data_IF_051514482667
#
_entry.id   IF_051514482667
#
_cell.length_a   1.000
_cell.length_b   1.000
_cell.length_c   1.000
_cell.angle_alpha   90.00
_cell.angle_beta   90.00
_cell.angle_gamma   90.00
#
_symmetry.space_group_name_H-M   'P 1'
#
loop_
_entity.id
_entity.type
_entity.pdbx_description
1 polymer ?
#
# COMPACT_ATOMS: atom_id res chain seq x y z
N UNK A 1 0.10 12.38 1.76
CA UNK A 1 -0.73 12.18 2.54
C UNK A 1 -1.16 11.22 3.61
N UNK A 2 -0.29 11.13 4.48
CA UNK A 2 -0.91 10.13 5.85
C UNK A 2 -1.87 10.19 5.52
N UNK A 3 -2.45 8.57 5.87
CA UNK A 3 -4.24 8.65 6.19
C UNK A 3 -4.28 8.78 7.76
N UNK A 4 -4.64 10.43 7.72
CA UNK A 4 -5.37 10.66 9.00
C UNK A 4 -5.89 10.00 9.61
N UNK A 5 -5.78 9.95 10.61
CA UNK A 5 -6.34 9.23 11.95
C UNK A 5 -8.20 9.41 11.98
N UNK A 6 -8.71 10.22 11.03
CA UNK A 6 -9.89 10.20 10.41
C UNK A 6 -11.01 8.97 10.72
N UNK A 7 -10.71 7.32 9.87
CA UNK A 7 -10.95 6.31 10.48
C UNK A 7 -10.99 5.49 11.43
N UNK A 8 -9.85 6.14 12.14
CA UNK A 8 -9.94 5.50 13.91
C UNK A 8 -10.67 6.56 14.45
N UNK A 9 -10.64 8.01 14.00
CA UNK A 9 -10.98 8.93 15.03
C UNK A 9 -13.09 8.75 14.59
N UNK A 10 -13.59 8.53 13.95
CA UNK A 10 -15.01 8.63 13.20
C UNK A 10 -15.60 7.07 13.46
N UNK A 11 -14.25 6.23 13.92
CA UNK A 11 -14.92 4.95 14.21
C UNK A 11 -15.29 5.05 15.80
N UNK A 12 -14.31 6.10 16.28
CA UNK A 12 -14.64 5.69 18.09
C UNK A 12 -15.68 6.33 18.51
N UNK A 13 -16.19 7.53 17.44
CA UNK A 13 -17.30 8.75 17.81
C UNK A 13 -18.26 7.57 17.71
N UNK A 14 -18.70 6.53 16.35
CA UNK A 14 -19.47 5.72 16.05
C UNK A 14 -19.47 5.07 17.30
N UNK A 15 -18.40 4.18 17.37
CA UNK A 15 -18.67 3.51 18.79
C UNK A 15 -19.64 3.78 19.92
N UNK A 16 -18.81 5.02 20.43
CA UNK A 16 -19.74 5.58 21.45
C UNK A 16 -20.69 5.99 21.73
N UNK A 17 -21.32 6.67 20.05
CA UNK A 17 -22.76 6.91 19.60
C UNK A 17 -23.37 5.42 19.57
N UNK A 18 -23.14 4.13 19.00
CA UNK A 18 -23.29 2.95 18.92
C UNK A 18 -23.81 2.54 20.38
N UNK A 19 -22.75 2.86 21.22
CA UNK A 19 -23.17 2.40 22.79
C UNK A 19 -24.30 3.21 23.56
N UNK A 20 -23.98 4.23 23.22
CA UNK A 20 -25.10 5.40 23.62
C UNK A 20 -26.86 4.90 23.34
N UNK A 21 -26.61 4.75 21.66
CA UNK A 21 -27.73 4.16 21.45
C UNK A 21 -28.52 2.88 21.80
N UNK A 22 -27.12 1.69 21.99
CA UNK A 22 -27.57 0.69 22.58
C UNK A 22 -28.40 0.70 23.84
N UNK A 23 -27.44 1.54 24.77
CA UNK A 23 -28.11 1.99 26.39
C UNK A 23 -29.58 2.34 26.12
N UNK A 24 -29.58 3.31 25.48
CA UNK A 24 -31.28 3.54 25.07
C UNK A 24 -32.17 2.85 24.20
N UNK A 25 -31.52 1.75 23.81
CA UNK A 25 -32.57 1.13 22.63
C UNK A 25 -32.84 -0.04 23.98
N UNK A 26 -32.09 -0.71 25.08
CA UNK A 26 -32.63 -1.28 26.42
C UNK A 26 -33.38 -0.60 27.25
N UNK A 27 -33.50 0.86 27.30
CA UNK A 27 -34.06 1.59 28.01
C UNK A 27 -35.98 1.97 27.65
N UNK A 28 -35.69 1.65 26.43
CA UNK A 28 -37.15 1.79 25.59
C UNK A 28 -37.68 0.74 25.65
N UNK A 29 -36.77 -0.71 25.65
CA UNK A 29 -37.64 -1.74 25.77
C UNK A 29 -37.78 -2.09 27.16
N UNK A 30 -37.17 -1.25 28.48
CA UNK A 30 -37.82 -1.71 29.99
C UNK A 30 -39.38 -0.69 29.91
N UNK A 31 -38.97 0.61 29.24
CA UNK A 31 -40.27 1.46 29.64
C UNK A 31 -41.18 1.44 28.59
N UNK A 32 -41.06 0.27 27.36
CA UNK A 32 -42.31 -0.34 26.46
C UNK A 32 -42.35 0.82 25.51
N UNK A 33 -41.45 2.23 24.95
CA UNK A 33 -41.71 2.74 24.43
C UNK A 33 -42.23 2.08 22.58
N UNK A 34 -43.05 2.82 21.98
CA UNK A 34 -43.19 2.46 20.31
C UNK A 34 -42.22 2.29 19.38
N UNK A 35 -41.15 3.02 19.76
CA UNK A 35 -39.95 3.33 18.47
C UNK A 35 -39.45 2.01 19.15
N UNK A 36 -38.99 1.32 20.00
CA UNK A 36 -37.88 0.52 20.46
C UNK A 36 -37.29 -0.41 19.29
N UNK A 37 -38.58 -0.89 18.67
CA UNK A 37 -38.12 -1.92 17.45
C UNK A 37 -37.00 -1.04 16.61
N UNK A 38 -37.15 0.26 16.29
CA UNK A 38 -36.09 1.49 15.03
C UNK A 38 -35.16 1.31 15.78
N UNK A 39 -34.81 1.77 17.28
CA UNK A 39 -34.03 1.93 17.74
C UNK A 39 -32.75 0.74 17.79
N UNK A 40 -33.49 -0.59 17.67
CA UNK A 40 -32.65 -1.75 17.33
C UNK A 40 -31.83 -1.73 16.17
N UNK A 41 -32.53 -1.26 15.33
CA UNK A 41 -31.78 -0.79 13.48
C UNK A 41 -30.94 0.28 13.53
N UNK A 42 -31.05 1.51 14.53
CA UNK A 42 -30.40 2.60 14.47
C UNK A 42 -28.61 2.14 15.18
N UNK A 43 -29.24 1.56 16.16
CA UNK A 43 -28.03 1.05 16.92
C UNK A 43 -27.37 -0.17 16.61
N UNK A 44 -27.59 -1.48 16.09
CA UNK A 44 -27.13 -2.29 15.14
C UNK A 44 -26.67 -1.67 13.47
N UNK A 45 -27.14 -0.91 13.21
CA UNK A 45 -26.18 -0.27 11.86
C UNK A 45 -25.09 0.78 12.53
N UNK A 46 -25.48 1.51 13.71
CA UNK A 46 -24.14 2.61 14.17
C UNK A 46 -23.16 1.65 14.63
N UNK A 47 -23.32 0.40 14.66
CA UNK A 47 -22.34 -0.75 15.87
C UNK A 47 -21.63 -1.24 14.19
N UNK A 48 -22.22 -2.00 13.01
CA UNK A 48 -21.45 -2.28 12.06
C UNK A 48 -21.27 -1.15 11.28
N UNK A 49 -21.07 0.22 11.35
CA UNK A 49 -20.77 1.11 10.58
C UNK A 49 -18.96 1.50 11.68
N UNK A 50 -19.37 1.91 12.62
CA UNK A 50 -18.34 1.75 14.03
C UNK A 50 -17.05 0.39 13.46
N UNK A 51 -17.39 -0.74 13.31
CA UNK A 51 -16.71 -1.89 13.33
C UNK A 51 -15.82 -1.67 12.06
N UNK A 52 -16.95 -1.42 10.69
CA UNK A 52 -16.34 -1.19 9.41
C UNK A 52 -15.35 -0.68 9.06
N UNK A 53 -15.51 0.73 10.10
CA UNK A 53 -14.35 2.10 9.87
C UNK A 53 -12.93 1.37 10.77
N UNK A 54 -12.97 0.75 11.74
CA UNK A 54 -11.69 0.30 12.18
C UNK A 54 -11.44 -0.70 11.66
N UNK A 55 -12.28 -2.26 10.75
CA UNK A 55 -11.47 -2.97 9.84
C UNK A 55 -10.52 -2.72 8.96
N UNK A 56 -11.24 -1.05 8.60
CA UNK A 56 -10.76 -0.40 7.46
C UNK A 56 -9.52 0.02 7.69
N UNK A 57 -9.52 0.64 9.11
CA UNK A 57 -8.51 1.18 9.71
C UNK A 57 -7.35 0.35 9.63
N UNK A 58 -7.77 -0.94 10.14
CA UNK A 58 -6.59 -1.54 10.41
C UNK A 58 -6.12 -2.28 8.88
N UNK A 59 -6.83 -2.31 7.92
CA UNK A 59 -6.28 -3.36 6.76
C UNK A 59 -5.59 -1.90 5.99
N UNK A 60 -5.98 -1.20 6.35
CA UNK A 60 -5.06 0.40 5.40
C UNK A 60 -3.71 0.19 5.62
N UNK A 61 -2.63 -0.38 5.12
CA UNK A 61 -1.55 0.16 4.83
C UNK A 61 -1.14 0.96 3.67
N UNK A 62 -0.55 2.75 4.32
CA UNK A 62 -0.41 3.06 3.66
C UNK A 62 0.74 3.57 2.54
N UNK A 63 0.92 3.96 1.91
CA UNK A 63 2.02 4.12 1.02
C UNK A 63 2.74 4.94 1.32
N UNK A 64 4.32 4.55 1.17
CA UNK A 64 5.36 5.48 1.85
C UNK A 64 5.88 5.94 1.22
N UNK A 65 6.27 7.51 1.46
CA UNK A 65 6.88 8.40 0.49
C UNK A 65 8.66 8.88 0.72
N UNK A 66 9.48 8.00 0.11
CA UNK A 66 10.83 8.30 0.60
C UNK A 66 11.01 9.81 -0.28
N UNK A 67 12.02 10.43 0.87
CA UNK A 67 12.41 11.66 0.33
C UNK A 67 13.37 11.19 -1.16
N UNK A 68 13.31 12.79 -2.02
CA UNK A 68 13.38 12.19 -3.57
C UNK A 68 13.27 11.40 -4.74
N UNK A 69 12.56 10.49 -3.89
CA UNK A 69 11.68 9.51 -4.98
C UNK A 69 10.78 10.24 -5.90
N UNK A 70 11.13 9.77 -7.19
CA UNK A 70 10.11 9.95 -8.19
C UNK A 70 8.64 9.02 -8.38
N UNK A 71 7.33 9.06 -8.75
CA UNK A 71 6.50 8.51 -9.18
C UNK A 71 6.28 8.42 -10.49
N UNK A 72 6.70 6.82 -10.73
CA UNK A 72 7.00 5.93 -11.83
C UNK A 72 6.27 4.94 -12.08
N UNK A 73 5.56 4.33 -13.46
CA UNK A 73 4.90 3.51 -13.92
C UNK A 73 5.72 2.02 -13.45
N UNK A 74 4.94 1.16 -13.14
CA UNK A 74 5.65 -0.27 -13.07
C UNK A 74 4.63 -0.84 -14.66
N UNK A 75 5.79 -1.30 -15.64
CA UNK A 75 5.85 -1.83 -16.85
C UNK A 75 5.96 -3.22 -17.08
N UNK A 76 6.51 -3.72 -15.51
CA UNK A 76 6.48 -5.77 -15.73
C UNK A 76 5.57 -5.77 -14.32
N UNK A 77 5.51 -6.83 -14.23
CA UNK A 77 5.51 -7.45 -12.61
C UNK A 77 5.01 -8.90 -12.95
N UNK A 78 5.79 -10.27 -12.83
CA UNK A 78 5.53 -11.66 -13.34
C UNK A 78 4.22 -11.93 -12.18
N UNK A 79 4.21 -11.27 -10.84
CA UNK A 79 3.37 -12.00 -9.61
C UNK A 79 4.10 -13.08 -8.92
N UNK A 80 5.56 -12.75 -9.33
CA UNK A 80 6.29 -13.87 -8.12
C UNK A 80 7.47 -13.02 -7.93
N UNK A 81 8.42 -12.77 -8.33
CA UNK A 81 10.05 -12.66 -7.62
C UNK A 81 10.77 -11.56 -8.87
N UNK A 82 9.66 -10.53 -9.51
CA UNK A 82 10.37 -9.61 -10.68
C UNK A 82 8.90 -8.47 -10.92
N UNK A 83 9.62 -7.16 -10.32
CA UNK A 83 9.15 -6.22 -10.91
C UNK A 83 10.00 -4.78 -11.53
N UNK A 84 9.64 -4.66 -12.55
CA UNK A 84 10.32 -3.78 -13.09
C UNK A 84 9.41 -2.28 -13.82
N UNK A 85 10.34 -1.33 -12.84
CA UNK A 85 9.45 0.01 -13.33
C UNK A 85 10.17 0.67 -14.49
N UNK A 86 9.21 1.54 -15.30
CA UNK A 86 10.23 2.71 -15.77
C UNK A 86 10.30 3.89 -16.19
N UNK A 87 11.69 4.08 -16.30
CA UNK A 87 12.20 5.48 -15.64
C UNK A 87 11.71 6.78 -17.00
N UNK A 88 11.81 7.55 -17.69
CA UNK A 88 11.93 8.50 -18.61
C UNK A 88 13.11 8.75 -18.88
N UNK A 89 13.06 9.47 -20.29
CA UNK A 89 14.69 9.39 -20.83
C UNK A 89 15.89 10.53 -20.09
N UNK A 90 15.13 11.30 -19.24
CA UNK A 90 15.53 12.78 -18.73
C UNK A 90 15.46 12.32 -17.02
N UNK A 91 15.39 10.83 -16.53
CA UNK A 91 15.36 10.39 -15.46
C UNK A 91 16.65 11.04 -14.19
N UNK A 92 15.99 11.90 -13.47
CA UNK A 92 17.32 12.21 -12.41
C UNK A 92 17.92 10.94 -11.74
N UNK A 93 19.60 10.83 -11.98
CA UNK A 93 20.20 9.96 -11.69
C UNK A 93 20.12 9.96 -10.33
N UNK A 94 20.08 10.80 -9.34
CA UNK A 94 19.72 10.97 -7.74
C UNK A 94 18.69 10.44 -7.58
N UNK A 95 17.62 10.70 -8.50
CA UNK A 95 16.02 9.51 -8.05
C UNK A 95 16.18 8.42 -8.19
N UNK A 96 17.33 7.55 -8.57
CA UNK A 96 16.92 6.38 -9.45
C UNK A 96 16.85 5.31 -8.18
N UNK A 97 17.90 5.48 -7.29
CA UNK A 97 17.81 4.94 -5.76
C UNK A 97 16.37 4.82 -5.03
N UNK A 98 16.26 6.08 -4.75
CA UNK A 98 14.91 6.40 -3.82
C UNK A 98 13.34 6.23 -4.18
N UNK A 99 13.60 6.33 -5.85
CA UNK A 99 12.66 5.61 -6.36
C UNK A 99 12.57 3.94 -6.40
N UNK A 100 13.78 3.42 -6.95
CA UNK A 100 13.08 1.85 -6.76
C UNK A 100 13.01 1.09 -5.53
N UNK A 101 13.57 2.20 -4.19
CA UNK A 101 13.85 1.65 -2.99
C UNK A 101 11.82 1.98 -2.64
N UNK A 102 11.46 2.75 -2.97
CA UNK A 102 10.07 3.22 -3.20
C UNK A 102 9.11 2.48 -3.59
N UNK A 103 8.84 2.25 -4.54
CA UNK A 103 8.66 1.04 -5.07
C UNK A 103 9.32 -0.36 -4.51
N UNK A 104 9.80 -0.79 -4.06
CA UNK A 104 9.97 -2.18 -3.32
C UNK A 104 9.62 -1.98 -2.17
N UNK A 105 9.05 -0.84 -1.34
CA UNK A 105 8.66 -0.60 -0.07
C UNK A 105 6.84 -0.67 -0.59
N UNK A 106 6.62 0.07 -1.11
CA UNK A 106 5.14 -0.04 -1.64
C UNK A 106 4.49 -1.18 -1.72
N UNK A 107 5.63 -2.08 -2.26
CA UNK A 107 4.74 -3.33 -3.04
C UNK A 107 4.06 -4.41 -2.02
N UNK A 108 2.96 -4.73 -2.39
CA UNK A 108 2.72 -5.87 -1.49
C UNK A 108 2.80 -7.11 -1.68
N UNK A 109 3.50 -7.62 -0.62
CA UNK A 109 3.77 -9.42 -0.95
C UNK A 109 2.68 -10.42 -0.26
N UNK A 110 1.54 -9.93 -0.02
CA UNK A 110 0.13 -10.92 -0.04
C UNK A 110 -0.03 -11.85 -1.67
N UNK A 111 -0.17 -13.04 -1.52
CA UNK A 111 -0.01 -13.80 -2.90
C UNK A 111 0.92 -13.94 -3.96
N UNK A 112 2.06 -12.92 -3.64
CA UNK A 112 3.24 -13.41 -4.83
C UNK A 112 4.05 -14.66 -4.23
N UNK A 113 4.21 -15.23 -5.69
CA UNK A 113 5.01 -16.53 -5.71
C UNK A 113 6.28 -16.33 -5.74
N UNK A 114 7.48 -16.34 -4.69
CA UNK A 114 8.89 -16.55 -5.36
C UNK A 114 9.42 -18.20 -3.97
N UNK A 115 10.60 -18.04 -5.05
CA UNK A 115 11.02 -19.26 -4.94
C UNK A 115 12.26 -19.50 -3.20
N UNK A 116 12.96 -18.04 -3.35
CA UNK A 116 13.57 -17.78 -2.66
C UNK A 116 13.26 -16.41 -1.25
N UNK A 117 11.89 -16.40 -1.81
CA UNK A 117 11.09 -15.59 -0.69
C UNK A 117 11.42 -14.26 -1.06
N UNK A 118 12.54 -13.69 -2.10
CA UNK A 118 12.59 -12.36 -2.84
C UNK A 118 12.17 -11.78 -3.76
N UNK A 119 11.61 -10.39 -3.75
CA UNK A 119 11.36 -9.59 -4.97
C UNK A 119 12.24 -8.92 -5.51
N UNK A 120 12.96 -9.00 -6.66
CA UNK A 120 13.89 -8.18 -7.46
C UNK A 120 12.50 -6.93 -7.78
N UNK A 121 13.26 -5.88 -7.62
CA UNK A 121 12.63 -4.30 -8.22
C UNK A 121 13.62 -3.48 -8.70
N UNK A 122 13.27 -3.59 -10.17
CA UNK A 122 14.24 -2.31 -11.12
C UNK A 122 13.71 -1.38 -11.97
N UNK A 123 14.29 -0.23 -11.85
CA UNK A 123 14.05 1.12 -12.47
C UNK A 123 14.90 0.97 -13.74
N UNK A 124 14.17 0.55 -14.62
CA UNK A 124 14.45 0.67 -16.01
C UNK A 124 14.12 1.91 -16.61
N UNK A 125 15.47 2.20 -17.61
CA UNK A 125 15.06 3.20 -18.80
C UNK A 125 15.72 2.60 -20.64
N UNK A 126 14.73 3.05 -21.12
CA UNK A 126 15.44 2.94 -22.57
C UNK A 126 15.76 3.94 -22.90
N UNK A 127 17.30 3.46 -23.74
CA UNK A 127 18.34 4.15 -24.32
C UNK A 127 18.41 4.24 -25.49
N UNK A 128 18.49 5.19 -26.45
CA UNK A 128 18.54 5.27 -27.95
C UNK A 128 19.97 4.51 -28.44
N UNK A 129 19.91 3.72 -29.15
CA UNK A 129 21.14 3.45 -29.71
C UNK A 129 21.45 4.31 -31.32
N UNK A 130 22.26 4.05 -31.93
CA UNK A 130 22.95 4.33 -32.87
C UNK A 130 22.47 3.94 -34.22
N UNK A 131 22.07 2.75 -33.92
CA UNK A 131 20.86 2.25 -35.01
C UNK A 131 19.36 2.09 -35.18
N UNK A 132 19.39 2.96 -34.58
CA UNK A 132 17.71 3.36 -34.25
C UNK A 132 16.81 2.79 -33.54
N UNK A 133 17.19 1.50 -32.87
CA UNK A 133 16.70 0.79 -31.65
C UNK A 133 16.87 1.44 -30.79
N UNK A 134 16.39 0.88 -29.52
CA UNK A 134 16.31 1.43 -28.23
C UNK A 134 16.44 -0.13 -27.39
N UNK A 135 17.85 0.25 -26.11
CA UNK A 135 18.52 -0.35 -25.58
C UNK A 135 18.27 -0.17 -23.86
N UNK A 136 17.37 -1.20 -23.40
CA UNK A 136 16.88 -1.11 -21.77
C UNK A 136 18.25 -1.39 -20.78
N UNK A 137 18.66 -0.23 -19.93
CA UNK A 137 19.26 -0.58 -18.96
C UNK A 137 18.79 -0.39 -17.64
N UNK A 138 19.14 -1.20 -16.93
CA UNK A 138 18.56 -1.04 -15.25
C UNK A 138 19.56 0.42 -14.82
N UNK A 139 18.80 1.35 -14.23
CA UNK A 139 19.10 2.58 -13.43
C UNK A 139 19.94 2.00 -12.26
N UNK A 140 18.39 1.63 -11.52
CA UNK A 140 18.46 0.63 -10.36
C UNK A 140 18.45 -0.25 -9.82
N UNK A 141 18.41 -1.31 -9.07
CA UNK A 141 17.50 -2.36 -8.65
C UNK A 141 17.50 -2.43 -6.96
N UNK A 142 15.84 -2.98 -6.44
CA UNK A 142 16.26 -3.14 -4.73
C UNK A 142 15.92 -4.97 -4.77
N UNK A 143 15.83 -5.03 -3.49
CA UNK A 143 15.36 -6.53 -3.16
C UNK A 143 14.50 -6.23 -2.48
N UNK A 144 13.54 -6.83 -2.19
CA UNK A 144 12.41 -6.84 -0.95
C UNK A 144 12.11 -8.56 -0.55
N UNK A 145 12.66 -8.27 0.91
CA UNK A 145 12.60 -9.52 1.21
C UNK A 145 10.61 -9.95 1.76
N UNK A 146 10.01 -11.16 1.20
CA UNK A 146 8.60 -11.08 1.70
C UNK A 146 8.35 -11.70 2.69
N UNK A 147 8.99 -11.87 3.66
CA UNK A 147 8.98 -12.52 4.91
C UNK A 147 9.28 -11.24 6.06
N UNK A 148 10.17 -11.01 6.15
CA UNK A 148 10.60 -9.66 6.79
C UNK A 148 9.77 -8.35 6.30
N UNK A 149 9.17 -7.79 5.14
CA UNK A 149 9.45 -6.75 4.54
C UNK A 149 10.37 -5.76 4.08
N UNK A 150 11.83 -6.03 4.72
CA UNK A 150 12.88 -5.61 4.43
C UNK A 150 12.99 -4.78 2.88
N UNK A 151 13.55 -3.97 2.66
CA UNK A 151 13.93 -3.58 1.60
C UNK A 151 15.72 -2.99 1.75
N UNK A 152 16.23 -3.79 0.60
CA UNK A 152 17.83 -3.43 0.48
C UNK A 152 17.84 -3.00 -0.95
N UNK A 153 18.89 -1.93 -1.32
CA UNK A 153 19.17 -1.58 -2.61
C UNK A 153 20.48 -2.42 -2.69
N UNK A 154 20.38 -2.89 -3.80
CA UNK A 154 22.02 -3.24 -4.53
C UNK A 154 22.32 -2.39 -5.41
N UNK A 155 23.69 -2.81 -4.83
CA UNK A 155 25.06 -2.03 -5.14
C UNK A 155 24.55 -2.09 -7.11
N UNK A 156 24.75 -0.96 -7.51
CA UNK A 156 24.77 -1.13 -8.88
C UNK A 156 25.82 -1.82 -9.78
N UNK A 157 25.72 -3.06 -9.67
CA UNK A 157 27.48 -4.15 -10.58
C UNK A 157 27.77 -3.26 -11.58
N UNK A 158 29.13 -2.56 -10.92
CA UNK A 158 29.51 -1.61 -12.82
C UNK A 158 29.98 -3.10 -13.57
N UNK A 159 28.72 -3.33 -14.31
CA UNK A 159 29.25 -4.07 -15.73
C UNK A 159 28.77 -6.11 -15.96
N UNK A 160 27.80 -6.31 -14.99
CA UNK A 160 27.09 -7.81 -15.51
C UNK A 160 25.87 -7.70 -15.73
N UNK A 161 25.58 -7.60 -17.18
CA UNK A 161 24.43 -8.34 -17.56
C UNK A 161 24.51 -9.72 -17.99
N UNK A 162 23.28 -9.81 -16.19
CA UNK A 162 22.93 -11.61 -16.45
C UNK A 162 21.76 -11.50 -17.25
N UNK A 163 21.46 -12.03 -18.60
CA UNK A 163 20.85 -12.34 -19.43
C UNK A 163 20.03 -13.61 -18.69
#
# INVERSE_FOLDING_TARGET
>A
MVSDPLLLQVGAWLAAAAGLLGLLTVVAFVLRWGVRFRLVGVSSFTLLLAAGCAAFAISYSPRTSIEGALVVPVVYDNGGDLVVAAATADFPAAAAAPTVEQVATNLRGSGRRSSDGLVHVRLRQLQPEANGSNRPVVLAEAVKDLRSGNVELVPVATGRTRN
#
